data_IF_939952749206
#
_entry.id   IF_939952749206
#
_cell.length_a   1.000
_cell.length_b   1.000
_cell.length_c   1.000
_cell.angle_alpha   90.00
_cell.angle_beta   90.00
_cell.angle_gamma   90.00
#
_symmetry.space_group_name_H-M   'P 1'
#
loop_
_entity.id
_entity.type
_entity.pdbx_description
1 polymer ?
#
# COMPACT_ATOMS: atom_id res chain seq x y z
N UNK A 1 15.80 9.55 -14.21
CA UNK A 1 16.67 9.27 -13.20
C UNK A 1 16.70 7.96 -13.28
N UNK A 2 18.36 7.20 -13.38
CA UNK A 2 17.95 5.65 -13.45
C UNK A 2 18.77 5.30 -11.94
N UNK A 3 18.09 4.51 -11.70
CA UNK A 3 18.87 3.78 -10.31
C UNK A 3 19.89 3.49 -10.47
N UNK A 4 20.96 3.16 -9.26
CA UNK A 4 21.88 2.39 -9.29
C UNK A 4 22.21 0.92 -9.42
N UNK A 5 22.71 0.23 -10.79
CA UNK A 5 22.94 -0.83 -11.02
C UNK A 5 22.06 -1.40 -12.15
N UNK A 6 21.02 -0.79 -12.72
CA UNK A 6 20.01 -1.40 -14.18
C UNK A 6 20.53 -0.11 -15.08
N UNK A 7 20.20 -1.27 -16.27
CA UNK A 7 20.17 -1.22 -17.78
C UNK A 7 18.77 -1.46 -18.35
N UNK A 8 18.64 -0.52 -19.84
CA UNK A 8 17.52 -0.69 -20.67
C UNK A 8 17.47 -2.61 -21.00
N UNK A 9 17.85 -3.62 -20.59
CA UNK A 9 18.15 -4.70 -20.83
C UNK A 9 18.23 -5.66 -20.22
N UNK A 10 18.32 -5.59 -19.28
CA UNK A 10 18.29 -5.86 -17.33
C UNK A 10 17.20 -5.28 -16.54
N UNK A 11 16.12 -6.37 -16.62
CA UNK A 11 14.88 -5.57 -16.02
C UNK A 11 14.73 -6.48 -14.49
N UNK A 12 15.85 -7.19 -14.04
CA UNK A 12 15.90 -7.56 -12.52
C UNK A 12 16.49 -6.59 -11.86
N UNK A 13 16.76 -5.75 -12.58
CA UNK A 13 17.45 -4.54 -11.38
C UNK A 13 16.10 -3.40 -11.73
N UNK A 14 14.72 -3.81 -10.62
CA UNK A 14 13.39 -3.10 -11.08
C UNK A 14 13.53 -1.35 -10.74
N UNK A 15 13.09 -0.73 -11.37
CA UNK A 15 13.24 0.44 -11.61
C UNK A 15 12.40 0.99 -10.17
N UNK A 16 13.17 1.15 -8.96
CA UNK A 16 12.36 1.48 -8.05
C UNK A 16 11.87 3.34 -8.06
N UNK A 17 10.97 3.37 -8.19
CA UNK A 17 9.94 4.41 -8.29
C UNK A 17 9.83 5.48 -6.45
N UNK A 18 10.77 6.35 -6.37
CA UNK A 18 10.61 6.85 -5.50
C UNK A 18 9.65 8.37 -5.21
N UNK A 19 8.94 7.73 -4.27
CA UNK A 19 7.81 8.83 -4.50
C UNK A 19 8.70 10.39 -3.97
N UNK A 20 8.64 11.44 -5.02
CA UNK A 20 9.08 12.75 -4.47
C UNK A 20 8.70 13.83 -3.12
N UNK A 21 7.21 13.36 -3.05
CA UNK A 21 5.85 13.27 -1.87
C UNK A 21 6.30 13.07 -0.24
N UNK A 22 7.04 12.02 -0.36
CA UNK A 22 7.30 11.31 1.20
C UNK A 22 7.37 12.46 1.82
N UNK A 23 6.79 12.67 3.13
CA UNK A 23 7.41 13.49 4.63
C UNK A 23 8.48 12.89 4.80
N UNK A 24 9.62 13.92 4.60
CA UNK A 24 11.07 13.79 5.66
C UNK A 24 10.94 14.65 6.95
N UNK A 25 11.98 13.45 8.04
CA UNK A 25 11.98 14.21 9.10
C UNK A 25 12.44 15.63 8.64
N UNK A 26 13.21 16.59 9.48
CA UNK A 26 13.95 17.51 9.02
C UNK A 26 15.46 17.18 8.81
N UNK A 27 16.04 17.41 7.82
CA UNK A 27 17.59 16.58 7.40
C UNK A 27 17.84 15.42 7.20
N UNK A 28 16.42 14.83 6.77
CA UNK A 28 16.59 13.47 6.16
C UNK A 28 16.75 13.85 4.51
N UNK A 29 17.60 13.34 3.43
CA UNK A 29 17.96 13.40 2.29
C UNK A 29 16.31 13.21 1.66
N UNK A 30 15.91 14.02 0.98
CA UNK A 30 15.52 13.39 -0.59
C UNK A 30 15.61 11.99 -1.00
N UNK A 31 15.23 10.94 -1.51
CA UNK A 31 15.58 9.47 -2.11
C UNK A 31 15.86 8.52 -1.20
N UNK A 32 15.41 7.79 -0.15
CA UNK A 32 15.51 6.78 0.28
C UNK A 32 14.28 6.26 0.99
N UNK A 33 13.38 5.72 0.11
CA UNK A 33 12.03 4.55 0.19
C UNK A 33 12.03 3.96 -0.88
N UNK A 34 11.83 2.65 -0.75
CA UNK A 34 11.75 1.78 -1.66
C UNK A 34 9.98 1.43 -0.85
N UNK A 35 8.58 1.71 -1.83
CA UNK A 35 7.79 1.42 -0.63
C UNK A 35 7.98 0.31 -0.31
N UNK A 36 7.17 -0.34 0.60
CA UNK A 36 6.59 -1.67 1.06
C UNK A 36 4.84 -1.26 0.12
N UNK A 37 4.31 -2.72 -0.12
CA UNK A 37 3.49 -1.82 -0.33
C UNK A 37 2.36 -3.12 0.21
N UNK A 38 1.15 -3.00 0.55
CA UNK A 38 -0.26 -3.53 0.73
C UNK A 38 -1.03 -4.07 -0.89
N UNK A 39 -0.38 -5.44 -1.06
CA UNK A 39 -1.10 -6.15 -2.21
C UNK A 39 -2.28 -6.36 -1.97
N UNK A 40 -3.39 -6.12 -2.82
CA UNK A 40 -4.82 -7.11 -2.71
C UNK A 40 -4.90 -8.37 -3.37
N UNK A 41 -4.78 -9.25 -1.99
CA UNK A 41 -4.71 -10.71 -2.51
C UNK A 41 -6.43 -11.23 -1.55
N UNK A 42 -7.31 -10.60 -1.14
CA UNK A 42 -7.91 -10.90 -0.56
C UNK A 42 -9.56 -11.11 -0.82
N UNK A 43 -10.05 -11.71 -0.71
CA UNK A 43 -11.73 -11.90 -1.34
C UNK A 43 -12.71 -12.39 0.19
N UNK A 44 -14.00 -12.06 -1.00
CA UNK A 44 -14.94 -12.04 0.23
C UNK A 44 -15.92 -12.77 -0.19
N UNK A 45 -16.39 -13.31 0.74
CA UNK A 45 -17.81 -14.29 0.57
C UNK A 45 -19.03 -13.84 -0.08
N UNK A 46 -19.45 -12.56 0.35
CA UNK A 46 -20.60 -11.82 -0.24
C UNK A 46 -20.23 -10.59 -0.02
N UNK A 47 -21.13 -9.17 -0.73
CA UNK A 47 -21.17 -8.36 -0.73
C UNK A 47 -20.86 -7.74 1.06
N UNK A 48 -21.77 -8.90 2.03
CA UNK A 48 -21.65 -8.11 3.52
C UNK A 48 -20.32 -8.70 4.46
N UNK A 49 -19.61 -9.72 3.33
CA UNK A 49 -18.59 -10.33 4.74
C UNK A 49 -17.58 -8.98 4.46
N UNK A 50 -17.48 -8.70 6.10
CA UNK A 50 -16.13 -7.73 6.43
C UNK A 50 -15.22 -8.44 6.95
N UNK A 51 -14.75 -9.68 6.67
CA UNK A 51 -13.90 -10.29 7.43
C UNK A 51 -13.27 -11.27 6.20
N UNK A 52 -13.65 -11.42 5.16
CA UNK A 52 -13.29 -12.29 3.99
C UNK A 52 -11.76 -13.56 4.64
N UNK A 53 -11.22 -13.57 3.73
CA UNK A 53 -9.83 -14.43 3.54
C UNK A 53 -8.73 -14.02 2.61
N UNK A 54 -7.58 -14.50 3.05
CA UNK A 54 -6.53 -14.28 1.56
C UNK A 54 -6.88 -15.60 0.70
N UNK A 55 -6.80 -14.80 -0.64
CA UNK A 55 -6.90 -15.20 -1.39
C UNK A 55 -5.50 -15.85 -2.11
N UNK A 56 -5.88 -17.36 -2.22
CA UNK A 56 -4.03 -18.35 -2.81
C UNK A 56 -4.15 -18.40 -3.92
N UNK A 57 -2.93 -18.09 -5.18
CA UNK A 57 -3.61 -18.02 -6.54
C UNK A 57 -4.04 -17.08 -7.54
N UNK A 58 -4.18 -17.17 -8.69
CA UNK A 58 -4.69 -16.22 -9.65
C UNK A 58 -6.25 -15.99 -9.39
N UNK A 59 -6.47 -14.79 -10.14
CA UNK A 59 -7.83 -13.91 -9.96
C UNK A 59 -7.82 -13.45 -11.09
N UNK A 60 -9.03 -13.40 -11.74
CA UNK A 60 -9.41 -12.48 -13.00
C UNK A 60 -9.95 -11.10 -12.67
N UNK A 61 -8.84 -10.02 -13.05
CA UNK A 61 -9.11 -8.68 -13.08
C UNK A 61 -10.48 -8.35 -13.31
N UNK A 62 -11.37 -8.71 -14.25
CA UNK A 62 -12.74 -8.84 -14.48
C UNK A 62 -13.68 -9.14 -13.59
N UNK A 63 -13.28 -9.80 -12.48
CA UNK A 63 -13.67 -10.60 -11.29
C UNK A 63 -14.46 -9.29 -10.89
N UNK A 64 -13.75 -8.05 -10.15
CA UNK A 64 -13.31 -6.72 -10.24
C UNK A 64 -14.72 -5.42 -11.05
N UNK A 65 -16.42 -5.54 -10.56
CA UNK A 65 -16.69 -4.69 -10.86
C UNK A 65 -16.65 -2.99 -11.65
N UNK A 66 -15.54 -2.73 -10.84
CA UNK A 66 -14.82 -1.31 -10.71
C UNK A 66 -13.72 -1.16 -10.80
N UNK A 67 -12.82 -1.45 -11.34
CA UNK A 67 -11.61 -2.03 -11.28
C UNK A 67 -10.64 -0.28 -11.43
N UNK A 68 -11.14 0.79 -12.26
CA UNK A 68 -10.55 1.96 -11.85
C UNK A 68 -10.83 2.46 -10.05
N UNK A 69 -11.47 2.00 -9.42
CA UNK A 69 -11.66 2.01 -8.19
C UNK A 69 -11.66 1.35 -7.14
N UNK A 70 -11.02 0.12 -7.39
CA UNK A 70 -10.33 -0.89 -6.50
C UNK A 70 -8.89 -1.16 -6.50
N UNK A 71 -8.47 -1.30 -5.29
CA UNK A 71 -7.18 -1.48 -4.91
C UNK A 71 -6.28 -2.67 -5.48
N UNK A 72 -5.09 -2.06 -6.26
CA UNK A 72 -4.12 -3.06 -6.38
C UNK A 72 -2.72 -3.33 -5.23
N UNK A 73 -2.82 -1.97 -5.47
CA UNK A 73 -1.29 -1.49 -4.71
C UNK A 73 -1.39 -0.62 -3.62
N UNK A 74 -0.85 -0.07 -2.56
CA UNK A 74 -1.36 0.78 -1.11
C UNK A 74 -0.03 0.93 -0.56
N UNK A 75 0.58 2.18 -0.39
CA UNK A 75 1.53 2.33 1.08
C UNK A 75 1.54 1.82 2.11
N UNK A 76 2.36 0.65 2.75
CA UNK A 76 2.31 0.82 3.99
C UNK A 76 2.72 1.83 5.27
N UNK A 77 2.31 2.31 6.06
CA UNK A 77 2.79 2.76 7.14
C UNK A 77 3.78 2.49 7.73
N UNK A 78 4.82 3.49 7.69
CA UNK A 78 6.59 3.18 8.55
C UNK A 78 5.89 3.01 9.95
N UNK A 79 7.32 2.62 10.39
CA UNK A 79 7.93 2.09 12.15
C UNK A 79 7.89 3.46 12.87
N UNK A 80 8.35 5.04 11.99
CA UNK A 80 8.82 6.44 12.55
C UNK A 80 7.19 6.78 13.28
N UNK A 81 6.13 6.46 12.41
CA UNK A 81 4.83 6.96 12.41
C UNK A 81 3.74 6.06 13.55
N UNK A 82 4.50 5.00 13.57
CA UNK A 82 3.41 3.87 14.13
C UNK A 82 4.89 2.98 15.12
N UNK A 83 5.60 3.35 16.15
CA UNK A 83 6.55 1.82 16.70
C UNK A 83 6.17 0.92 16.78
N UNK A 84 4.93 0.41 17.26
CA UNK A 84 4.70 -0.60 17.31
C UNK A 84 4.38 -1.87 16.46
N UNK A 85 4.38 -1.09 14.92
CA UNK A 85 4.38 -1.92 13.66
C UNK A 85 5.68 -2.72 13.14
N UNK A 86 6.81 -2.28 13.73
CA UNK A 86 8.23 -2.61 13.15
C UNK A 86 8.31 -2.61 11.72
N UNK A 87 7.93 -1.48 10.87
CA UNK A 87 8.32 -1.53 9.31
C UNK A 87 9.72 -0.34 9.11
N UNK A 88 10.61 -0.89 8.59
CA UNK A 88 11.83 0.06 8.43
C UNK A 88 11.44 0.41 7.20
N UNK A 89 11.82 2.41 7.40
CA UNK A 89 12.13 2.58 6.26
C UNK A 89 13.12 2.21 5.24
N UNK A 90 12.93 1.84 4.54
CA UNK A 90 13.89 0.56 3.04
C UNK A 90 14.85 1.62 2.29
N UNK A 91 15.48 2.42 2.75
CA UNK A 91 16.48 3.24 1.90
C UNK A 91 17.00 2.98 0.74
N UNK A 92 17.20 1.74 0.67
CA UNK A 92 18.04 1.12 -0.89
C UNK A 92 18.01 -0.63 -0.65
N UNK A 93 18.51 -0.62 -1.83
CA UNK A 93 18.82 -2.76 -1.51
C UNK A 93 19.64 -3.45 -0.42
N UNK A 94 20.98 -2.37 -0.45
CA UNK A 94 21.30 -2.39 1.22
C UNK A 94 20.76 -2.80 2.47
N UNK A 95 19.60 -2.46 2.59
CA UNK A 95 18.77 -2.25 4.13
C UNK A 95 18.08 -3.83 4.11
N UNK A 96 19.00 -4.07 5.70
CA UNK A 96 18.50 -5.16 6.12
C UNK A 96 17.20 -5.94 5.86
N UNK A 97 16.27 -5.04 5.60
CA UNK A 97 15.10 -5.79 5.51
C UNK A 97 13.82 -5.10 4.25
N UNK A 98 14.00 -5.87 3.22
CA UNK A 98 13.53 -5.32 1.91
C UNK A 98 11.86 -6.24 1.82
N UNK A 99 11.86 -7.45 2.46
CA UNK A 99 10.67 -8.30 2.02
C UNK A 99 9.68 -8.09 2.82
N UNK A 100 9.30 -6.94 3.22
CA UNK A 100 7.95 -6.77 4.57
C UNK A 100 6.75 -6.58 3.42
N UNK A 101 6.20 -6.52 2.27
CA UNK A 101 4.89 -6.87 1.81
C UNK A 101 4.01 -7.58 2.77
N UNK A 102 3.29 -7.08 2.37
CA UNK A 102 1.80 -7.70 3.24
C UNK A 102 0.31 -7.70 2.24
N UNK A 103 0.25 -9.08 2.44
CA UNK A 103 -1.38 -9.24 1.68
C UNK A 103 -2.23 -8.32 2.63
N UNK A 104 -3.05 -7.65 1.65
CA UNK A 104 -4.40 -6.91 2.79
C UNK A 104 -5.00 -7.50 3.38
N UNK A 105 -5.43 -7.43 4.77
CA UNK A 105 -6.66 -7.78 5.09
C UNK A 105 -7.29 -6.45 6.36
N UNK A 106 -8.66 -6.55 6.84
CA UNK A 106 -9.62 -5.71 6.71
C UNK A 106 -8.87 -5.25 7.83
N UNK A 107 -7.75 -5.26 8.73
CA UNK A 107 -6.93 -4.09 10.21
C UNK A 107 -6.35 -3.51 9.70
N UNK A 108 -5.68 -4.05 8.33
CA UNK A 108 -4.65 -2.75 7.55
C UNK A 108 -5.08 -1.56 7.20
N UNK A 109 -7.18 -1.67 7.33
CA UNK A 109 -7.39 0.07 7.35
C UNK A 109 -6.19 0.99 8.01
N UNK A 110 -6.30 2.29 7.23
CA UNK A 110 -5.61 3.52 8.23
C UNK A 110 -6.21 3.68 9.48
N UNK A 111 -7.27 3.35 9.82
CA UNK A 111 -8.36 3.74 10.70
C UNK A 111 -9.28 2.26 11.39
N UNK A 112 -9.28 2.20 12.89
CA UNK A 112 -10.56 1.07 13.43
C UNK A 112 -11.81 1.33 12.65
N UNK A 113 -12.45 0.22 13.12
CA UNK A 113 -13.80 -0.03 12.02
C UNK A 113 -14.71 1.12 12.70
N UNK A 114 -14.74 2.24 13.45
CA UNK A 114 -15.34 3.13 14.06
C UNK A 114 -14.52 4.56 12.97
N UNK A 115 -13.71 4.45 12.25
CA UNK A 115 -12.94 5.61 12.00
C UNK A 115 -12.29 6.72 12.89
N UNK A 116 -12.58 6.35 14.48
CA UNK A 116 -12.18 7.60 15.03
C UNK A 116 -10.52 7.36 15.23
N UNK A 117 -9.76 6.45 15.65
CA UNK A 117 -8.62 6.05 15.82
C UNK A 117 -7.64 5.45 14.99
N UNK A 118 -6.60 5.60 14.60
CA UNK A 118 -5.29 4.86 13.65
C UNK A 118 -5.33 3.31 14.03
N UNK A 119 -5.41 2.34 13.38
CA UNK A 119 -5.38 1.09 13.37
C UNK A 119 -4.06 0.64 13.69
N UNK A 120 -4.01 0.06 14.89
CA UNK A 120 -2.54 -0.25 15.75
C UNK A 120 -1.69 -1.63 14.86
N UNK A 121 -2.80 -2.16 14.58
CA UNK A 121 -2.02 -3.44 13.15
C UNK A 121 -1.10 -2.64 12.12
N UNK A 122 -0.51 -3.20 11.12
CA UNK A 122 0.34 -2.96 10.33
C UNK A 122 -0.82 -2.56 9.18
N UNK A 123 -0.90 -1.37 8.99
CA UNK A 123 -1.51 -0.84 7.98
C UNK A 123 -1.14 0.03 7.13
N UNK A 124 -2.20 0.42 5.76
CA UNK A 124 -2.59 1.76 4.76
C UNK A 124 -1.94 2.23 5.35
N UNK A 125 -0.85 3.42 5.18
CA UNK A 125 -0.10 4.86 5.82
C UNK A 125 -1.35 5.94 5.76
N UNK A 126 -1.67 6.63 7.25
CA UNK A 126 -2.68 7.22 6.99
C UNK A 126 -2.55 9.08 6.74
N UNK A 127 -1.09 9.09 6.37
CA UNK A 127 -0.72 10.49 6.36
C UNK A 127 0.72 10.50 5.54
N UNK A 128 0.83 9.53 4.62
CA UNK A 128 2.16 8.98 3.67
C UNK A 128 2.17 10.19 2.49
N UNK A 129 1.21 10.75 2.10
CA UNK A 129 1.03 11.63 0.93
C UNK A 129 -0.11 12.79 1.35
N UNK A 130 0.64 14.03 0.71
CA UNK A 130 -0.05 15.36 1.17
C UNK A 130 -0.51 15.39 2.60
N UNK A 131 0.45 14.60 3.42
CA UNK A 131 0.33 14.58 5.18
C UNK A 131 -1.33 14.01 5.56
N UNK A 132 -2.29 13.62 4.36
CA UNK A 132 -3.55 13.00 5.03
C UNK A 132 -4.48 12.06 4.50
N UNK A 133 -3.23 11.28 3.33
CA UNK A 133 -3.63 9.99 2.68
C UNK A 133 -2.25 9.37 2.21
N UNK A 134 -2.76 8.23 0.92
CA UNK A 134 -2.08 7.03 0.33
C UNK A 134 -2.10 7.49 -1.06
N UNK A 135 -1.34 6.74 -1.66
CA UNK A 135 -1.65 6.88 -3.29
C UNK A 135 -1.36 5.50 -3.31
N UNK A 136 -2.84 5.43 -4.30
CA UNK A 136 -3.14 4.04 -4.81
C UNK A 136 -2.84 3.72 -6.17
N UNK A 137 -2.39 2.51 -6.75
CA UNK A 137 -2.66 1.45 -7.95
C UNK A 137 -3.71 1.11 -7.86
N UNK A 138 -4.34 1.49 -8.85
CA UNK A 138 -5.63 0.98 -9.09
C UNK A 138 -5.69 -0.45 -10.36
N UNK A 139 -6.53 -1.51 -9.75
CA UNK A 139 -7.04 -2.54 -11.11
C UNK A 139 -6.72 -2.42 -12.35
N UNK A 140 -7.45 -0.95 -12.93
CA UNK A 140 -7.29 -0.77 -14.39
C UNK A 140 -5.62 -0.21 -14.42
N UNK A 141 -5.14 -0.11 -13.57
CA UNK A 141 -3.41 0.80 -13.89
C UNK A 141 -2.87 1.89 -13.56
N UNK A 142 -4.39 3.41 -13.40
CA UNK A 142 -3.69 3.95 -12.67
C UNK A 142 -3.67 4.17 -11.29
N UNK A 143 -2.46 5.41 -11.31
CA UNK A 143 -2.26 5.45 -9.58
C UNK A 143 -3.23 7.13 -9.58
N UNK A 144 -4.01 6.76 -8.09
CA UNK A 144 -4.37 8.58 -7.73
C UNK A 144 -4.22 8.25 -6.03
N UNK A 145 -4.51 9.43 -6.17
CA UNK A 145 -4.06 10.11 -4.13
C UNK A 145 -5.75 9.51 -3.69
N UNK A 146 -5.70 9.20 -2.69
CA UNK A 146 -6.97 8.97 -1.54
C UNK A 146 -6.48 9.34 -0.44
N UNK A 147 -7.89 10.34 0.32
CA UNK A 147 -7.65 10.66 1.84
C UNK A 147 -7.67 9.31 2.58
N UNK A 148 -7.28 9.20 3.66
CA UNK A 148 -6.73 8.23 4.25
C UNK A 148 -8.51 8.07 5.14
N UNK A 149 -9.19 9.01 4.92
CA UNK A 149 -10.35 8.34 5.77
C UNK A 149 -11.78 8.01 4.71
N UNK A 150 -11.43 7.99 3.15
CA UNK A 150 -11.72 7.51 2.28
C UNK A 150 -10.78 6.58 1.90
N UNK A 151 -10.49 5.79 2.35
CA UNK A 151 -9.92 4.28 2.14
C UNK A 151 -10.53 3.48 3.27
N UNK A 152 -11.04 2.50 2.66
CA UNK A 152 -11.95 1.81 3.11
C UNK A 152 -12.34 0.11 2.65
N UNK A 153 -12.87 -0.81 2.98
CA UNK A 153 -12.82 -2.49 2.97
C UNK A 153 -13.75 -2.20 0.84
N UNK A 154 -14.19 -1.18 0.88
CA UNK A 154 -15.08 -0.95 -0.39
C UNK A 154 -13.97 -1.46 -1.93
N UNK A 155 -12.88 -0.79 -1.30
CA UNK A 155 -11.61 -0.55 -2.21
C UNK A 155 -11.15 -1.95 -2.48
N UNK A 156 -11.13 -2.77 -1.75
CA UNK A 156 -10.55 -4.33 -1.84
C UNK A 156 -11.58 -4.99 -2.44
N UNK A 157 -13.10 -4.84 -2.77
CA UNK A 157 -13.76 -6.41 -2.99
C UNK A 157 -14.27 -6.05 -4.61
N UNK A 158 -14.35 -6.80 -4.77
CA UNK A 158 -14.82 -7.53 -5.93
C UNK A 158 -15.67 -7.17 -6.43
N UNK A 159 -16.88 -7.29 -5.60
CA UNK A 159 -18.13 -6.41 -5.60
C UNK A 159 -18.43 -5.57 -4.70
N UNK A 160 -18.95 -4.40 -4.91
CA UNK A 160 -19.06 -3.08 -3.94
C UNK A 160 -20.20 -3.36 -3.36
N UNK A 161 -20.82 -2.70 -2.62
CA UNK A 161 -22.26 -2.98 -1.87
C UNK A 161 -22.68 -1.53 -2.36
#
# INVERSE_FOLDING_TARGET
YAPEGGTEKDFRNIKIFMCPSYPLPKRTPNKKQVITYVVNAWKFRSARDNIGYEHIGLSKITDFTQPSNSAYLLDNEDGIDNPGINRPIVTGFQDMRTDLNDVWQPTHLPYDANGRRLSSDRRIAAKRHSGKGSNILFLDGHSGFRDSKLIDIELFREKKQ
#
